data_IF_375143616976
#
_entry.id   IF_375143616976
#
_cell.length_a   1.000
_cell.length_b   1.000
_cell.length_c   1.000
_cell.angle_alpha   90.00
_cell.angle_beta   90.00
_cell.angle_gamma   90.00
#
_symmetry.space_group_name_H-M   'P 1'
#
loop_
_entity.id
_entity.type
_entity.pdbx_description
1 polymer ?
#
# COMPACT_ATOMS: atom_id res chain seq x y z
N UNK A 1 1.25 21.84 -6.58
CA UNK A 1 2.39 20.91 -7.40
C UNK A 1 1.88 19.50 -7.57
N UNK A 2 2.05 18.62 -8.36
CA UNK A 2 1.51 16.90 -8.34
C UNK A 2 2.41 16.19 -8.83
N UNK A 3 3.15 15.32 -7.71
CA UNK A 3 4.48 14.59 -7.72
C UNK A 3 3.58 13.06 -8.31
N UNK A 4 4.16 12.51 -9.22
CA UNK A 4 3.92 10.71 -9.14
C UNK A 4 5.09 10.21 -8.76
N UNK A 5 4.83 8.78 -8.11
CA UNK A 5 5.95 8.17 -8.08
C UNK A 5 5.44 6.48 -8.10
N UNK A 6 6.15 6.12 -8.23
CA UNK A 6 6.44 4.12 -8.25
C UNK A 6 6.60 3.30 -7.72
N UNK A 7 5.99 2.48 -6.29
CA UNK A 7 6.46 1.25 -5.92
C UNK A 7 6.50 0.22 -6.82
N UNK A 8 7.32 -0.58 -6.95
CA UNK A 8 7.28 -1.66 -7.63
C UNK A 8 7.04 -2.89 -6.88
N UNK A 9 6.30 -4.10 -6.90
CA UNK A 9 6.21 -4.66 -5.69
C UNK A 9 6.30 -6.47 -6.03
N UNK A 10 6.79 -7.53 -5.43
CA UNK A 10 6.67 -8.78 -5.81
C UNK A 10 5.76 -9.90 -4.88
N UNK A 11 4.38 -10.15 -5.23
CA UNK A 11 3.69 -10.80 -4.55
C UNK A 11 4.09 -12.43 -4.53
N UNK A 12 3.39 -13.01 -3.86
CA UNK A 12 3.83 -14.70 -3.46
C UNK A 12 2.49 -15.17 -4.12
N UNK A 13 1.44 -14.28 -4.32
CA UNK A 13 -0.13 -15.19 -4.85
C UNK A 13 -0.69 -15.84 -4.04
N UNK A 14 -1.81 -15.83 -3.40
CA UNK A 14 -2.96 -16.35 -2.38
C UNK A 14 -3.06 -15.41 -1.42
N UNK A 15 -3.50 -13.84 -1.89
CA UNK A 15 -3.95 -13.40 -1.25
C UNK A 15 -2.91 -12.96 -0.53
N UNK A 16 -1.53 -12.44 -1.03
CA UNK A 16 -0.38 -11.88 -0.03
C UNK A 16 -0.43 -10.84 0.11
N UNK A 17 -0.85 -10.64 1.51
CA UNK A 17 -0.67 -8.93 2.02
C UNK A 17 0.50 -7.92 2.74
N UNK A 18 0.86 -7.08 1.62
CA UNK A 18 2.39 -6.70 1.86
C UNK A 18 1.67 -5.36 2.62
N UNK A 19 2.42 -5.16 3.57
CA UNK A 19 2.30 -3.76 4.05
C UNK A 19 3.40 -2.32 3.60
N UNK A 20 2.70 -1.89 2.95
CA UNK A 20 3.58 -0.41 2.24
C UNK A 20 3.60 0.75 2.57
N UNK A 21 3.33 0.66 4.11
CA UNK A 21 3.47 2.09 5.15
C UNK A 21 4.47 2.82 4.90
N UNK A 22 5.58 2.23 5.03
CA UNK A 22 7.29 2.83 5.03
C UNK A 22 7.44 2.90 3.96
N UNK A 23 7.35 2.31 2.57
CA UNK A 23 7.58 2.86 1.26
C UNK A 23 7.04 4.14 0.96
N UNK A 24 5.85 3.96 1.13
CA UNK A 24 4.70 5.35 0.75
C UNK A 24 5.74 6.34 1.86
N UNK A 25 5.63 6.23 3.26
CA UNK A 25 6.46 7.20 3.67
C UNK A 25 7.84 7.85 3.63
N UNK A 26 8.40 6.76 2.85
CA UNK A 26 9.73 7.21 2.04
C UNK A 26 9.62 8.24 0.76
N UNK A 27 8.41 7.72 -0.01
CA UNK A 27 8.36 8.42 -1.36
C UNK A 27 7.83 9.75 -0.76
N UNK A 28 6.95 10.33 0.04
CA UNK A 28 6.51 11.31 0.61
C UNK A 28 7.43 12.35 1.27
N UNK A 29 8.82 11.97 1.67
CA UNK A 29 9.62 12.46 2.34
C UNK A 29 10.73 13.29 1.98
N UNK A 30 10.92 12.53 0.31
CA UNK A 30 11.09 12.97 -0.77
C UNK A 30 10.80 14.26 -1.43
N UNK A 31 9.42 14.43 -0.84
CA UNK A 31 8.96 15.70 -2.43
C UNK A 31 9.11 17.09 -1.36
N UNK A 32 9.15 16.80 -0.40
CA UNK A 32 9.54 18.46 0.97
C UNK A 32 7.91 18.67 0.85
N UNK A 33 6.73 18.22 0.65
CA UNK A 33 4.84 18.83 0.60
C UNK A 33 5.15 18.51 2.06
N UNK A 34 4.69 19.19 3.20
CA UNK A 34 3.97 19.65 4.18
C UNK A 34 2.87 18.86 4.46
N UNK A 35 2.19 19.69 3.47
CA UNK A 35 0.06 19.75 3.45
C UNK A 35 -0.08 19.03 2.19
N UNK A 36 -0.94 18.44 2.35
CA UNK A 36 -1.77 17.76 0.87
C UNK A 36 -2.67 16.60 1.26
N UNK A 37 -2.29 16.14 0.20
CA UNK A 37 -3.42 14.47 -0.69
C UNK A 37 -2.42 13.82 -1.15
N UNK A 38 -2.55 12.38 -0.60
CA UNK A 38 -1.63 11.26 -1.14
C UNK A 38 -3.12 10.68 -1.63
N UNK A 39 -2.60 9.89 -2.79
CA UNK A 39 -3.28 8.97 -3.66
C UNK A 39 -2.73 7.60 -3.78
N UNK A 40 -3.32 7.11 -3.36
CA UNK A 40 -2.34 5.60 -3.95
C UNK A 40 -3.46 4.57 -4.55
N UNK A 41 -2.46 4.01 -5.42
CA UNK A 41 -3.39 3.36 -6.65
C UNK A 41 -2.93 2.52 -7.40
N UNK A 42 -2.94 1.17 -7.76
CA UNK A 42 -2.87 -0.03 -8.39
C UNK A 42 -3.53 0.18 -9.84
N UNK A 43 -2.43 0.01 -10.44
CA UNK A 43 -2.89 -0.09 -12.00
C UNK A 43 -3.45 -1.32 -12.48
N UNK A 44 -3.83 -2.12 -11.74
CA UNK A 44 -4.30 -3.60 -12.51
C UNK A 44 -5.67 -4.08 -11.81
N UNK A 45 -6.17 -4.83 -12.58
CA UNK A 45 -7.61 -5.57 -11.61
C UNK A 45 -7.93 -6.31 -10.52
N UNK A 46 -6.38 -7.05 -10.48
CA UNK A 46 -6.21 -8.22 -9.71
C UNK A 46 -5.89 -8.14 -8.39
N UNK A 47 -5.71 -7.21 -8.02
CA UNK A 47 -5.03 -6.35 -6.23
C UNK A 47 -5.79 -5.38 -6.22
N UNK A 48 -5.94 -4.92 -4.33
CA UNK A 48 -6.61 -4.24 -3.88
C UNK A 48 -5.50 -3.02 -3.07
N UNK A 49 -6.03 -1.86 -2.74
CA UNK A 49 -5.30 -1.45 -1.87
C UNK A 49 -6.44 -1.11 -0.53
N UNK A 50 -6.02 -1.28 0.52
CA UNK A 50 -7.09 -0.96 1.57
C UNK A 50 -5.94 -0.67 3.09
N UNK A 51 -6.64 0.28 3.77
CA UNK A 51 -6.16 0.21 5.21
C UNK A 51 -6.58 -0.44 6.47
N UNK A 52 -5.95 -1.10 6.84
CA UNK A 52 -6.16 -1.67 8.43
C UNK A 52 -5.22 -1.75 8.78
N UNK A 53 -5.38 -2.44 10.57
CA UNK A 53 -4.21 -2.79 11.44
C UNK A 53 -2.99 -3.63 10.71
N UNK A 54 -2.30 -3.26 11.00
CA UNK A 54 -0.98 -4.77 10.66
C UNK A 54 -0.81 -5.47 11.82
N UNK A 55 -1.83 -6.04 12.21
CA UNK A 55 -1.46 -6.86 13.27
C UNK A 55 -1.95 -8.46 12.47
N UNK A 56 -1.17 -9.35 13.59
CA UNK A 56 -1.24 -10.84 12.66
C UNK A 56 -2.57 -11.50 12.62
N UNK A 57 -3.43 -11.27 13.23
CA UNK A 57 -4.53 -12.16 14.12
C UNK A 57 -5.40 -11.31 12.27
N UNK A 58 -5.77 -10.37 12.57
CA UNK A 58 -6.48 -9.68 11.23
C UNK A 58 -6.05 -9.77 9.93
N UNK A 59 -4.58 -9.79 9.91
CA UNK A 59 -4.08 -10.28 8.64
C UNK A 59 -4.84 -11.72 8.34
N UNK A 60 -4.33 -12.61 9.15
CA UNK A 60 -5.53 -13.86 9.12
C UNK A 60 -6.33 -14.11 8.51
N UNK A 61 -7.29 -13.15 9.40
CA UNK A 61 -8.76 -12.97 9.71
C UNK A 61 -8.81 -12.44 8.16
N UNK A 62 -8.06 -11.48 7.36
CA UNK A 62 -8.68 -11.02 6.03
C UNK A 62 -8.04 -11.83 5.05
N UNK A 63 -6.96 -12.79 4.92
CA UNK A 63 -6.55 -13.96 4.08
C UNK A 63 -7.63 -15.03 4.02
N UNK A 64 -8.40 -15.12 5.09
CA UNK A 64 -9.55 -16.26 5.82
C UNK A 64 -10.77 -15.85 4.53
N UNK A 65 -10.91 -14.33 4.54
CA UNK A 65 -12.39 -13.78 4.06
C UNK A 65 -11.99 -14.05 2.02
N UNK A 66 -11.51 -14.59 1.35
CA UNK A 66 -10.72 -14.85 0.09
C UNK A 66 -10.72 -16.38 -0.33
#
# INVERSE_FOLDING_TARGET
>A
MVITKNISLQTKGECDIIDITSPVQQQLSETGIKDGVVTVFITGSTAGVTTIENEPGLIADFKAMW
#
